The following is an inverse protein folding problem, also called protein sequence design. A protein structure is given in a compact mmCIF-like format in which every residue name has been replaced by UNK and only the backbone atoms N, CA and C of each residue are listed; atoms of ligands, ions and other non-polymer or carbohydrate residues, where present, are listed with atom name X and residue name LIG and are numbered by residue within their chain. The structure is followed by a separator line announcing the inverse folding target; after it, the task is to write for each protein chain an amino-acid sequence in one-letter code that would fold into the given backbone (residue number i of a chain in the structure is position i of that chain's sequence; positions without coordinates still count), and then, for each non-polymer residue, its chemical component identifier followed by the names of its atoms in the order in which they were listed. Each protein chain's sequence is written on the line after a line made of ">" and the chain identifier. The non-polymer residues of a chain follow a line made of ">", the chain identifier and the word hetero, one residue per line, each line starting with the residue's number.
data_IF_928351523614
#
_entry.id   IF_928351523614
#
_cell.length_a   1.000
_cell.length_b   1.000
_cell.length_c   1.000
_cell.angle_alpha   90.00
_cell.angle_beta   90.00
_cell.angle_gamma   90.00
#
_symmetry.space_group_name_H-M   'P 1'
#
loop_
_entity.id
_entity.type
_entity.pdbx_description
1 polymer ?
#
# COMPACT_ATOMS: atom_id res chain seq x y z
N UNK A 1 90.75 -9.69 -5.33
CA UNK A 1 91.98 -8.55 -5.62
C UNK A 1 92.24 -8.31 -7.31
N UNK A 2 91.70 -7.40 -7.67
CA UNK A 2 91.98 -6.76 -9.41
C UNK A 2 91.79 -7.46 -10.90
N UNK A 3 90.95 -6.98 -11.23
CA UNK A 3 91.24 -5.38 -12.02
C UNK A 3 91.86 -6.18 -13.48
N UNK A 4 90.46 -5.50 -14.46
CA UNK A 4 90.96 -4.97 -16.24
C UNK A 4 91.87 -5.65 -17.12
N UNK A 5 91.09 -5.57 -18.52
CA UNK A 5 90.25 -4.49 -19.03
C UNK A 5 90.80 -4.55 -20.43
N UNK A 6 89.67 -4.08 -21.46
CA UNK A 6 89.41 -3.73 -22.66
C UNK A 6 88.91 -4.75 -23.90
N UNK A 7 87.86 -4.32 -24.54
CA UNK A 7 87.36 -3.42 -25.35
C UNK A 7 87.22 -3.73 -26.90
N UNK A 8 86.31 -3.22 -27.46
CA UNK A 8 85.86 -1.37 -27.95
C UNK A 8 84.96 -1.30 -28.56
N UNK A 9 83.69 -0.83 -28.93
CA UNK A 9 83.19 -0.51 -30.12
C UNK A 9 82.55 -0.77 -31.28
N UNK A 10 81.14 -1.24 -31.54
CA UNK A 10 81.03 -0.18 -32.59
C UNK A 10 79.49 0.16 -33.05
N UNK A 11 78.97 0.78 -33.38
CA UNK A 11 77.06 0.98 -34.35
C UNK A 11 76.53 0.89 -34.55
N UNK A 12 75.22 1.01 -33.90
CA UNK A 12 73.90 1.75 -34.85
C UNK A 12 73.47 1.25 -35.85
N UNK A 13 72.51 0.81 -35.92
CA UNK A 13 71.60 1.05 -37.45
C UNK A 13 70.00 0.35 -37.30
N UNK A 14 69.00 1.98 -37.20
CA UNK A 14 68.63 2.26 -38.07
C UNK A 14 67.31 1.56 -39.19
N UNK A 15 66.41 1.99 -39.22
CA UNK A 15 65.68 1.39 -40.12
C UNK A 15 65.31 0.11 -40.73
N UNK A 16 63.90 -0.35 -40.33
CA UNK A 16 62.98 -0.79 -41.42
C UNK A 16 61.66 0.12 -41.87
N UNK A 17 62.39 0.53 -43.28
CA UNK A 17 61.08 1.08 -44.35
C UNK A 17 61.16 -0.06 -45.11
N UNK A 18 59.91 -0.57 -45.47
CA UNK A 18 58.87 -0.50 -46.46
C UNK A 18 59.53 -0.77 -48.06
N UNK A 19 58.04 -1.61 -48.45
CA UNK A 19 57.80 -1.58 -50.35
C UNK A 19 57.19 -2.52 -50.18
N UNK A 20 55.65 -2.70 -50.25
CA UNK A 20 54.73 -2.38 -50.97
C UNK A 20 54.28 -2.89 -52.53
N UNK A 21 53.52 -3.53 -52.37
CA UNK A 21 53.06 -4.06 -53.63
C UNK A 21 51.09 -4.02 -53.12
N UNK A 22 50.45 -3.07 -53.95
CA UNK A 22 48.99 -2.76 -53.91
C UNK A 22 48.08 -2.72 -54.77
N UNK A 23 47.07 -3.22 -55.14
CA UNK A 23 45.89 -3.51 -55.78
C UNK A 23 44.52 -3.41 -55.26
N UNK A 24 44.15 -2.86 -54.11
CA UNK A 24 42.73 -1.94 -55.04
C UNK A 24 41.61 -2.55 -55.67
N UNK A 25 40.48 -3.34 -55.17
CA UNK A 25 39.25 -2.96 -55.94
C UNK A 25 38.03 -2.91 -55.03
N UNK A 26 37.41 -1.64 -55.14
CA UNK A 26 36.50 -0.79 -54.39
C UNK A 26 35.08 -1.78 -54.58
N UNK A 27 34.39 -1.87 -53.54
CA UNK A 27 33.14 -2.01 -53.22
C UNK A 27 32.22 -1.17 -52.59
N UNK A 28 31.80 -0.31 -52.65
CA UNK A 28 30.45 0.51 -52.56
C UNK A 28 30.09 -0.36 -51.02
N UNK A 29 30.71 0.09 -50.17
CA UNK A 29 29.59 0.38 -48.96
C UNK A 29 28.82 1.87 -48.76
N UNK A 30 27.41 1.81 -48.09
CA UNK A 30 26.83 2.79 -48.27
C UNK A 30 27.29 3.45 -46.58
N UNK A 31 27.17 5.08 -47.05
CA UNK A 31 27.16 5.58 -46.02
C UNK A 31 26.21 5.24 -44.49
N UNK A 32 27.04 5.06 -43.82
CA UNK A 32 26.69 4.61 -42.33
C UNK A 32 26.53 6.05 -41.89
N UNK A 33 25.56 7.15 -41.72
CA UNK A 33 25.76 8.37 -40.99
C UNK A 33 25.88 8.11 -39.82
N UNK A 34 26.99 8.61 -39.48
CA UNK A 34 27.43 9.04 -37.83
C UNK A 34 26.22 10.10 -37.68
N UNK A 35 25.60 9.81 -36.72
CA UNK A 35 24.84 10.47 -35.98
C UNK A 35 25.62 10.84 -34.82
N UNK A 36 26.29 12.39 -35.15
CA UNK A 36 26.76 13.25 -33.71
C UNK A 36 25.93 13.28 -32.89
N UNK A 37 25.88 12.43 -31.54
CA UNK A 37 25.06 12.45 -30.48
C UNK A 37 25.28 13.71 -30.09
N UNK A 38 24.10 15.00 -30.48
CA UNK A 38 24.35 16.32 -29.68
C UNK A 38 24.01 15.63 -28.52
N UNK A 39 24.64 15.86 -27.34
CA UNK A 39 24.23 15.67 -26.00
C UNK A 39 23.13 17.03 -25.69
N UNK A 40 21.88 16.33 -25.80
CA UNK A 40 20.69 17.33 -25.54
C UNK A 40 21.14 17.55 -23.89
N UNK A 41 21.22 18.68 -23.57
CA UNK A 41 21.09 18.90 -22.11
C UNK A 41 20.02 19.30 -22.10
N UNK A 42 18.93 18.43 -21.68
CA UNK A 42 17.53 18.62 -20.86
C UNK A 42 17.84 19.02 -19.83
N UNK A 43 17.77 19.95 -19.44
CA UNK A 43 17.68 20.96 -18.57
C UNK A 43 15.87 20.31 -17.64
N UNK A 44 15.97 19.45 -16.53
CA UNK A 44 14.76 19.03 -15.99
C UNK A 44 14.39 20.28 -15.23
N UNK A 45 12.86 20.35 -15.13
CA UNK A 45 12.60 21.34 -14.74
C UNK A 45 12.39 20.28 -13.13
N UNK A 46 12.67 21.19 -12.21
CA UNK A 46 11.96 20.39 -11.17
C UNK A 46 10.98 21.36 -10.42
N UNK A 47 10.18 20.00 -9.16
CA UNK A 47 9.15 21.06 -8.86
C UNK A 47 9.35 21.91 -8.06
N UNK A 48 10.64 22.27 -7.75
CA UNK A 48 11.29 23.39 -7.10
C UNK A 48 11.29 24.62 -7.73
N UNK A 49 11.25 24.72 -9.19
CA UNK A 49 11.20 25.87 -10.54
C UNK A 49 9.93 26.44 -10.35
N UNK A 50 8.87 25.40 -9.86
CA UNK A 50 7.43 26.15 -10.05
C UNK A 50 6.99 26.49 -9.08
N UNK A 51 7.58 26.31 -7.41
CA UNK A 51 7.20 26.75 -6.66
C UNK A 51 7.79 28.17 -6.31
N UNK A 52 9.29 28.03 -6.80
CA UNK A 52 10.00 29.77 -6.60
C UNK A 52 10.25 30.72 -7.18
N UNK A 53 9.46 30.50 -8.15
CA UNK A 53 9.41 31.88 -9.46
C UNK A 53 10.28 32.35 -10.08
N UNK A 54 11.54 31.50 -9.94
CA UNK A 54 12.93 32.05 -10.51
C UNK A 54 12.77 31.54 -11.80
N UNK A 55 12.61 32.80 -13.10
CA UNK A 55 12.86 32.42 -14.47
C UNK A 55 14.37 32.38 -14.43
N UNK A 56 14.80 31.75 -15.10
CA UNK A 56 16.60 31.40 -15.32
C UNK A 56 16.06 31.28 -17.01
N UNK A 57 16.20 32.68 -17.28
CA UNK A 57 16.69 33.23 -18.55
C UNK A 57 17.99 33.06 -18.93
N UNK A 58 18.45 32.32 -19.71
CA UNK A 58 20.00 32.54 -20.78
C UNK A 58 19.45 33.28 -21.91
N UNK A 59 19.79 34.47 -21.88
CA UNK A 59 20.05 35.57 -22.86
C UNK A 59 20.49 35.25 -24.21
N UNK A 60 21.40 34.12 -24.21
CA UNK A 60 22.33 33.92 -25.47
C UNK A 60 21.91 32.48 -26.46
N UNK A 61 20.71 32.38 -26.48
CA UNK A 61 20.48 31.35 -27.62
C UNK A 61 19.94 32.14 -28.70
N UNK A 62 20.40 31.81 -29.46
CA UNK A 62 19.98 32.45 -31.12
C UNK A 62 19.17 31.14 -31.67
N UNK A 63 17.85 31.29 -32.50
CA UNK A 63 17.12 30.37 -32.65
C UNK A 63 18.17 29.48 -33.75
N UNK A 64 17.97 28.48 -34.27
CA UNK A 64 18.50 27.54 -35.35
C UNK A 64 17.45 27.82 -36.81
N UNK A 65 18.83 28.26 -37.94
CA UNK A 65 18.02 28.65 -39.27
C UNK A 65 17.22 27.67 -40.00
N UNK A 66 16.07 28.10 -40.43
CA UNK A 66 14.72 27.60 -40.85
C UNK A 66 14.85 26.70 -41.79
N UNK A 67 14.68 25.54 -42.29
CA UNK A 67 15.21 24.31 -43.42
C UNK A 67 13.92 24.86 -44.18
N UNK A 68 13.97 25.25 -45.46
CA UNK A 68 12.41 25.47 -46.15
C UNK A 68 12.32 23.77 -46.98
N UNK A 69 10.96 23.57 -45.86
CA UNK A 69 10.44 22.14 -46.98
C UNK A 69 9.52 22.21 -47.89
N UNK A 70 9.92 22.10 -49.37
CA UNK A 70 8.91 21.73 -50.52
C UNK A 70 7.37 22.14 -49.76
N UNK A 71 6.66 22.68 -50.94
CA UNK A 71 5.51 22.76 -50.35
C UNK A 71 4.27 21.86 -50.80
N UNK A 72 3.79 20.59 -49.80
CA UNK A 72 3.15 19.87 -50.35
C UNK A 72 1.73 19.91 -50.40
N UNK A 73 1.27 19.81 -51.58
CA UNK A 73 -0.54 20.00 -52.26
C UNK A 73 -1.67 19.36 -51.64
N UNK A 74 -1.68 20.53 -51.30
CA UNK A 74 -3.22 19.88 -50.48
C UNK A 74 -4.34 19.78 -51.08
N UNK A 75 -4.83 18.17 -51.45
CA UNK A 75 -5.98 17.97 -52.15
C UNK A 75 -7.44 18.31 -51.65
N UNK A 76 -7.90 19.59 -51.59
CA UNK A 76 -9.18 19.99 -51.04
C UNK A 76 -9.81 19.01 -51.01
N UNK A 77 -10.50 18.40 -49.81
CA UNK A 77 -11.41 17.63 -49.42
C UNK A 77 -12.55 18.83 -48.86
N UNK A 78 -13.37 18.37 -49.89
CA UNK A 78 -15.06 19.04 -49.20
C UNK A 78 -15.74 18.98 -48.11
N UNK A 79 -15.86 19.46 -47.26
CA UNK A 79 -16.66 19.29 -46.28
C UNK A 79 -17.75 18.81 -46.11
N UNK A 80 -17.87 17.49 -45.27
CA UNK A 80 -19.18 16.96 -45.32
C UNK A 80 -19.43 17.92 -43.99
N UNK A 81 -21.00 17.60 -44.37
CA UNK A 81 -21.90 18.23 -43.31
C UNK A 81 -22.12 17.88 -41.73
N UNK A 82 -21.69 18.27 -41.28
CA UNK A 82 -21.87 17.79 -39.61
C UNK A 82 -23.18 17.15 -39.13
N UNK A 83 -23.51 16.09 -39.10
CA UNK A 83 -24.62 15.58 -38.32
C UNK A 83 -25.20 15.57 -37.19
N UNK A 84 -26.28 15.80 -37.00
CA UNK A 84 -26.18 16.62 -35.11
C UNK A 84 -26.11 15.16 -34.58
N UNK A 85 -25.56 15.38 -33.28
CA UNK A 85 -25.85 14.74 -32.03
C UNK A 85 -26.93 13.49 -31.38
N UNK A 86 -26.63 12.51 -31.82
CA UNK A 86 -27.40 11.44 -31.39
C UNK A 86 -27.37 11.55 -30.03
N UNK A 87 -28.33 11.96 -29.13
CA UNK A 87 -28.41 12.03 -27.99
C UNK A 87 -28.46 10.68 -27.43
N UNK A 88 -27.37 9.87 -27.05
CA UNK A 88 -27.13 8.83 -26.04
C UNK A 88 -27.95 9.15 -24.92
N UNK A 89 -29.17 8.34 -24.84
CA UNK A 89 -29.67 8.70 -23.48
C UNK A 89 -28.46 8.00 -22.41
N UNK A 90 -28.32 8.80 -21.54
CA UNK A 90 -27.28 7.80 -20.55
C UNK A 90 -28.46 6.98 -20.13
N UNK A 91 -27.53 5.61 -19.56
CA UNK A 91 -28.27 4.23 -19.34
C UNK A 91 -28.16 4.98 -17.85
N UNK A 92 -28.99 4.59 -17.03
CA UNK A 92 -29.04 5.14 -15.58
C UNK A 92 -28.08 4.48 -14.73
N UNK A 93 -27.59 4.75 -14.34
CA UNK A 93 -25.88 4.22 -13.50
C UNK A 93 -26.77 3.51 -12.47
N UNK A 94 -26.78 2.42 -12.30
CA UNK A 94 -27.09 1.72 -11.20
C UNK A 94 -26.68 2.07 -10.12
N UNK A 95 -27.64 2.14 -8.91
CA UNK A 95 -27.32 3.12 -7.47
C UNK A 95 -26.35 1.93 -7.31
N UNK A 96 -25.07 2.92 -6.84
CA UNK A 96 -24.11 2.15 -6.30
C UNK A 96 -24.33 1.62 -4.55
N UNK A 97 -24.67 0.46 -5.07
CA UNK A 97 -24.67 0.14 -3.02
C UNK A 97 -23.64 0.97 -2.30
N UNK A 98 -23.91 2.58 -1.55
CA UNK A 98 -23.22 2.62 -0.37
C UNK A 98 -22.66 1.85 0.45
N UNK A 99 -21.40 0.93 0.27
CA UNK A 99 -20.92 -0.10 1.60
C UNK A 99 -21.25 1.13 2.95
N UNK A 100 -21.72 0.47 3.89
CA UNK A 100 -21.79 0.92 4.96
C UNK A 100 -21.02 1.06 5.84
N UNK A 101 -20.67 2.68 6.46
CA UNK A 101 -19.93 3.41 6.37
C UNK A 101 -19.63 3.06 8.28
N UNK A 102 -19.03 2.27 8.48
CA UNK A 102 -18.79 1.41 10.14
C UNK A 102 -18.11 2.88 10.73
N UNK A 103 -19.61 2.74 11.90
CA UNK A 103 -18.96 4.26 12.60
C UNK A 103 -17.99 3.16 13.31
N UNK A 104 -17.37 4.33 13.80
CA UNK A 104 -16.07 3.73 14.97
C UNK A 104 -16.37 4.23 16.35
N UNK A 105 -15.90 3.10 17.08
CA UNK A 105 -16.25 3.57 19.03
C UNK A 105 -15.75 4.39 19.82
N UNK A 106 -16.32 4.69 20.86
CA UNK A 106 -15.97 5.99 21.42
C UNK A 106 -14.87 5.43 21.92
N UNK A 107 -14.27 4.51 22.36
CA UNK A 107 -13.21 4.04 23.09
C UNK A 107 -12.47 3.49 22.10
N UNK A 108 -12.11 3.78 20.70
CA UNK A 108 -11.30 2.62 19.83
C UNK A 108 -10.09 3.41 20.09
N UNK A 109 -9.29 2.50 19.86
CA UNK A 109 -8.06 2.51 19.91
C UNK A 109 -7.19 3.29 18.99
N UNK A 110 -6.73 4.68 18.93
CA UNK A 110 -5.64 5.30 18.37
C UNK A 110 -4.22 4.55 17.68
N UNK A 111 -3.73 4.15 16.25
CA UNK A 111 -2.36 4.33 15.60
C UNK A 111 -2.14 5.36 15.50
N UNK A 112 -0.89 6.12 16.27
CA UNK A 112 -0.71 7.30 15.55
C UNK A 112 0.53 6.75 14.46
N UNK A 113 0.68 6.91 13.34
CA UNK A 113 1.61 6.72 11.98
C UNK A 113 2.31 8.35 11.95
N UNK A 114 4.04 8.07 12.14
CA UNK A 114 4.94 9.29 12.31
C UNK A 114 5.80 9.33 11.18
N UNK A 115 6.44 10.38 10.45
CA UNK A 115 7.59 10.31 9.77
C UNK A 115 7.12 11.75 8.15
N UNK A 116 7.85 11.13 7.34
CA UNK A 116 7.97 11.47 5.78
C UNK A 116 7.14 11.43 5.02
N UNK A 117 6.89 11.78 3.67
CA UNK A 117 5.83 11.26 2.40
C UNK A 117 5.34 9.94 2.80
N UNK A 118 6.15 9.07 3.06
CA UNK A 118 6.27 7.61 3.18
C UNK A 118 5.13 7.27 4.13
N UNK A 119 5.59 7.65 5.29
CA UNK A 119 4.55 8.08 6.68
C UNK A 119 2.94 8.09 6.23
N UNK A 120 3.23 9.11 5.46
CA UNK A 120 1.67 9.77 5.03
C UNK A 120 1.02 8.81 4.07
N UNK A 121 1.73 8.07 3.21
CA UNK A 121 1.35 7.56 2.29
C UNK A 121 1.16 5.64 3.35
N UNK A 122 1.68 5.39 3.88
CA UNK A 122 1.66 4.43 5.43
C UNK A 122 0.00 4.57 5.84
N UNK A 123 0.23 5.86 6.01
CA UNK A 123 -1.39 6.31 6.76
C UNK A 123 -2.35 6.12 6.28
N UNK A 124 -2.46 6.44 4.44
CA UNK A 124 -3.87 6.42 3.92
C UNK A 124 -3.76 4.86 4.15
N UNK A 125 -2.79 3.80 3.77
CA UNK A 125 -2.98 2.41 3.36
C UNK A 125 -3.36 1.75 4.99
N UNK A 126 -3.00 2.12 6.18
CA UNK A 126 -3.93 1.98 7.46
C UNK A 126 -4.70 2.16 7.52
N UNK A 127 -5.42 3.25 7.35
CA UNK A 127 -6.82 4.00 7.36
C UNK A 127 -7.68 3.00 6.37
N UNK A 128 -7.21 2.74 5.52
CA UNK A 128 -8.17 1.60 4.43
C UNK A 128 -8.11 0.15 5.45
N UNK A 129 -6.90 0.19 5.70
CA UNK A 129 -6.84 -1.73 5.74
C UNK A 129 -8.01 -1.62 7.52
N UNK A 130 -8.32 -1.04 8.14
CA UNK A 130 -8.97 -0.41 9.30
C UNK A 130 -10.21 -0.23 9.46
N UNK A 131 -10.62 0.01 7.77
CA UNK A 131 -11.61 0.87 7.60
C UNK A 131 -13.09 0.09 8.37
N UNK A 132 -13.29 -1.10 8.46
CA UNK A 132 -14.11 -1.84 8.84
C UNK A 132 -13.45 -2.67 9.98
N UNK A 133 -12.70 -2.12 11.01
CA UNK A 133 -12.99 -2.19 12.34
C UNK A 133 -13.50 -0.56 13.28
N UNK A 134 -14.11 -1.19 14.22
CA UNK A 134 -14.78 0.12 14.73
C UNK A 134 -14.06 0.31 16.12
N UNK A 135 -13.10 -0.59 16.63
CA UNK A 135 -12.37 -0.37 17.79
C UNK A 135 -11.26 0.24 17.39
N UNK A 136 -10.92 0.51 15.97
CA UNK A 136 -9.45 1.31 15.87
C UNK A 136 -9.61 3.06 14.81
N UNK A 137 -8.65 3.83 15.34
CA UNK A 137 -8.74 4.85 14.69
C UNK A 137 -7.55 5.28 14.15
N UNK A 138 -7.26 5.26 12.85
CA UNK A 138 -5.51 5.99 12.23
C UNK A 138 -5.91 7.11 12.62
N UNK A 139 -4.58 7.51 13.34
CA UNK A 139 -4.12 9.29 13.35
C UNK A 139 -2.99 9.26 12.56
N UNK A 140 -3.00 9.92 11.27
CA UNK A 140 -1.65 10.08 10.63
C UNK A 140 -0.75 11.31 10.56
N UNK A 141 0.31 11.32 11.08
CA UNK A 141 0.94 12.90 11.53
C UNK A 141 2.24 12.90 10.93
N UNK A 142 1.96 13.30 9.38
CA UNK A 142 3.22 13.35 8.88
C UNK A 142 4.03 14.90 7.98
N UNK A 143 5.03 14.87 8.04
CA UNK A 143 5.09 15.97 7.45
C UNK A 143 6.17 15.93 6.00
N UNK A 144 5.74 15.98 4.69
CA UNK A 144 6.29 15.57 3.46
C UNK A 144 7.96 15.87 3.59
N UNK A 145 8.27 16.47 3.37
CA UNK A 145 10.10 16.77 3.51
C UNK A 145 10.53 16.44 4.56
N UNK A 146 9.72 16.62 5.91
CA UNK A 146 11.01 16.17 7.04
C UNK A 146 11.83 14.64 7.72
N UNK A 147 12.87 14.67 8.06
CA UNK A 147 13.64 13.35 8.27
C UNK A 147 14.54 13.93 9.83
N UNK A 148 15.02 12.81 10.31
CA UNK A 148 16.01 12.94 11.56
C UNK A 148 16.98 13.97 11.07
N UNK A 149 17.67 14.32 9.92
CA UNK A 149 18.42 15.02 10.13
C UNK A 149 18.67 16.74 10.17
N UNK A 150 17.41 16.89 9.66
CA UNK A 150 17.40 18.22 9.90
C UNK A 150 15.76 18.88 10.94
N UNK A 151 16.52 18.62 11.94
CA UNK A 151 15.87 19.67 13.38
C UNK A 151 15.42 21.27 13.28
N UNK A 152 16.11 21.55 12.17
CA UNK A 152 16.11 23.05 12.18
C UNK A 152 14.84 23.71 10.59
N UNK A 153 14.26 22.12 10.01
CA UNK A 153 13.54 22.38 8.90
C UNK A 153 11.72 21.76 10.01
N UNK A 154 12.08 20.51 10.64
CA UNK A 154 10.96 20.15 11.17
C UNK A 154 11.55 19.04 12.72
N UNK A 155 11.03 19.82 13.59
CA UNK A 155 12.00 18.88 15.26
C UNK A 155 10.74 17.58 15.80
N UNK A 156 11.39 16.92 14.94
CA UNK A 156 10.52 15.26 15.41
C UNK A 156 10.52 15.05 16.86
N UNK A 157 11.44 14.76 17.23
CA UNK A 157 11.51 14.92 18.95
C UNK A 157 10.17 15.54 19.75
N UNK A 158 10.75 17.24 19.82
CA UNK A 158 9.93 18.01 19.77
C UNK A 158 8.36 17.51 20.15
N UNK A 159 7.83 17.22 18.28
CA UNK A 159 6.69 17.28 17.63
C UNK A 159 6.06 16.29 17.55
N UNK A 160 6.78 14.33 17.95
CA UNK A 160 6.31 13.86 18.78
C UNK A 160 5.96 13.61 20.06
N UNK A 161 6.82 14.07 20.88
CA UNK A 161 5.89 14.41 22.47
C UNK A 161 4.54 15.04 22.34
N UNK A 162 4.61 16.61 21.84
CA UNK A 162 3.23 16.88 21.65
C UNK A 162 2.16 15.99 21.00
N UNK A 163 2.50 15.22 19.94
CA UNK A 163 1.16 14.69 19.39
C UNK A 163 0.76 13.34 20.30
N UNK A 164 1.61 12.82 20.73
CA UNK A 164 1.31 11.82 21.64
C UNK A 164 0.89 11.84 23.10
N UNK A 165 0.84 13.87 23.59
CA UNK A 165 0.46 13.93 24.51
C UNK A 165 -1.09 14.11 24.00
N UNK A 166 -1.57 14.66 22.65
CA UNK A 166 -2.65 15.30 22.43
C UNK A 166 -3.58 14.34 22.36
N UNK A 167 -2.64 13.08 21.41
CA UNK A 167 -3.79 11.83 21.05
C UNK A 167 -3.88 10.94 21.47
N UNK A 168 -2.61 10.40 22.87
CA UNK A 168 -3.20 9.22 23.59
C UNK A 168 -2.68 8.09 22.76
N UNK A 169 -2.36 7.71 20.94
CA UNK A 169 -2.10 6.80 20.97
C UNK A 169 -2.05 5.38 21.80
N UNK A 170 -2.44 4.34 21.19
CA UNK A 170 -1.91 2.93 22.06
C UNK A 170 -0.81 2.01 21.23
N UNK A 171 -1.03 2.65 20.01
CA UNK A 171 0.96 2.45 19.72
C UNK A 171 1.17 3.24 18.50
N UNK A 172 2.10 3.30 18.50
CA UNK A 172 3.00 4.63 17.34
C UNK A 172 3.51 3.65 16.38
N UNK A 173 3.55 3.84 15.04
CA UNK A 173 3.89 3.73 13.38
C UNK A 173 4.93 4.66 13.04
N UNK A 174 6.14 3.88 12.78
CA UNK A 174 7.43 5.28 12.21
C UNK A 174 7.61 4.60 11.31
N UNK A 175 7.64 5.66 10.05
CA UNK A 175 8.07 5.64 9.03
C UNK A 175 9.03 7.05 8.37
N UNK A 176 10.49 6.64 8.30
CA UNK A 176 11.00 8.09 8.07
C UNK A 176 12.25 7.45 7.56
N UNK A 177 13.05 8.79 7.04
CA UNK A 177 14.31 8.71 6.11
C UNK A 177 14.61 8.83 4.72
N UNK A 178 13.36 8.82 4.10
CA UNK A 178 13.47 8.84 2.46
C UNK A 178 14.01 10.58 2.07
N UNK A 179 14.17 11.24 3.10
CA UNK A 179 14.32 12.50 3.16
C UNK A 179 15.93 12.48 3.52
N UNK A 180 16.81 11.67 4.42
CA UNK A 180 17.75 11.83 5.40
C UNK A 180 19.31 11.98 4.76
N UNK A 181 18.84 11.06 3.52
CA UNK A 181 20.35 11.35 2.49
C UNK A 181 20.89 12.46 2.47
N UNK A 182 21.54 13.02 3.57
CA UNK A 182 21.62 14.57 3.11
C UNK A 182 23.12 15.08 4.58
N UNK A 183 23.66 15.77 4.04
CA UNK A 183 24.84 16.04 5.01
C UNK A 183 23.77 16.89 6.66
N UNK A 184 24.79 16.48 7.54
CA UNK A 184 23.97 16.59 9.08
C UNK A 184 25.20 17.40 9.40
N UNK A 185 24.53 18.78 10.25
CA UNK A 185 25.30 19.63 11.04
C UNK A 185 25.84 18.80 12.64
N UNK A 186 26.89 18.19 12.65
CA UNK A 186 27.14 17.87 14.55
C UNK A 186 28.06 18.92 14.53
N UNK A 187 28.04 19.21 16.08
CA UNK A 187 28.45 19.88 16.85
C UNK A 187 29.24 21.83 16.00
N UNK A 188 28.18 22.01 14.83
CA UNK A 188 28.90 22.90 14.03
C UNK A 188 29.85 22.68 13.05
N UNK A 189 29.82 21.18 13.10
CA UNK A 189 30.52 20.90 11.84
C UNK A 189 30.09 20.25 11.11
N UNK A 190 29.97 19.93 9.45
CA UNK A 190 29.31 19.68 7.97
C UNK A 190 29.80 18.11 7.67
N UNK A 191 28.90 17.18 8.23
CA UNK A 191 29.51 15.48 8.05
C UNK A 191 28.52 14.96 6.72
N UNK A 192 29.38 14.77 6.07
CA UNK A 192 28.71 14.22 4.66
C UNK A 192 28.30 12.79 5.30
N UNK A 193 27.12 12.71 4.08
CA UNK A 193 26.23 11.54 4.32
C UNK A 193 27.30 10.23 3.91
N UNK A 194 26.82 8.83 4.94
CA UNK A 194 27.87 8.08 4.65
C UNK A 194 28.95 8.10 5.15
N UNK A 195 29.47 8.96 6.24
CA UNK A 195 30.55 9.15 7.19
C UNK A 195 30.08 8.27 8.37
N UNK A 196 31.23 7.83 9.16
CA UNK A 196 30.91 7.18 10.03
C UNK A 196 30.19 8.53 11.67
N UNK A 197 30.79 9.27 11.41
CA UNK A 197 30.71 10.07 12.06
C UNK A 197 28.88 10.84 11.75
N UNK A 198 28.55 10.83 10.16
CA UNK A 198 27.17 10.90 10.02
C UNK A 198 26.14 9.76 10.91
N UNK A 199 26.83 8.25 10.26
CA UNK A 199 25.71 7.61 10.93
C UNK A 199 26.12 7.52 12.34
N UNK A 200 26.74 7.58 13.43
CA UNK A 200 27.28 7.15 14.45
C UNK A 200 26.30 8.43 14.93
N UNK A 201 26.02 9.58 14.61
CA UNK A 201 24.81 10.25 15.12
C UNK A 201 23.36 9.97 14.74
N UNK A 202 23.36 9.86 13.19
CA UNK A 202 22.25 9.32 13.42
C UNK A 202 21.73 8.05 13.74
N UNK A 203 22.09 7.44 14.08
CA UNK A 203 21.91 5.74 15.40
C UNK A 203 21.10 6.71 16.53
N UNK A 204 21.83 7.57 17.39
CA UNK A 204 21.38 7.99 18.29
C UNK A 204 20.61 9.14 18.05
N UNK A 205 20.16 9.78 17.22
CA UNK A 205 18.90 10.16 16.67
C UNK A 205 17.69 9.18 16.65
N UNK A 206 17.97 8.71 15.59
CA UNK A 206 16.79 7.00 15.66
C UNK A 206 16.84 6.34 17.23
N UNK A 207 17.65 6.23 17.91
CA UNK A 207 17.43 5.56 19.55
C UNK A 207 16.53 6.42 20.54
N UNK A 208 17.19 7.76 19.99
CA UNK A 208 16.47 8.75 20.93
C UNK A 208 14.84 8.84 20.94
N UNK A 209 14.89 8.82 19.48
CA UNK A 209 13.50 9.36 18.76
C UNK A 209 12.39 8.33 19.14
N UNK A 210 13.28 7.10 19.08
CA UNK A 210 12.20 5.63 19.66
C UNK A 210 12.34 5.23 21.43
N UNK A 211 13.19 5.92 21.50
CA UNK A 211 13.12 5.82 23.57
C UNK A 211 11.95 6.82 23.79
N UNK A 212 11.52 7.91 23.00
CA UNK A 212 11.02 8.55 23.54
C UNK A 212 9.15 8.09 23.49
N UNK A 213 9.14 6.92 22.44
CA UNK A 213 7.90 5.89 22.45
C UNK A 213 7.60 4.94 23.42
N UNK A 214 9.01 4.32 23.48
CA UNK A 214 9.08 3.17 24.51
C UNK A 214 9.03 3.44 25.94
N UNK A 215 9.85 4.65 26.18
CA UNK A 215 9.88 4.93 28.05
C UNK A 215 8.46 5.28 28.18
N UNK A 216 7.54 5.24 27.58
CA UNK A 216 6.50 5.42 27.87
C UNK A 216 5.33 4.00 27.53
N UNK A 217 6.20 3.44 27.53
CA UNK A 217 5.75 1.67 27.38
C UNK A 217 4.44 1.61 26.43
N UNK A 218 4.33 2.36 25.19
CA UNK A 218 3.92 2.79 24.18
C UNK A 218 4.09 1.55 22.64
N UNK A 219 3.97 0.70 22.49
CA UNK A 219 4.31 -0.42 21.45
C UNK A 219 4.61 0.55 20.17
N UNK A 220 6.16 -0.23 19.74
CA UNK A 220 6.47 0.52 18.71
C UNK A 220 6.55 -0.17 17.68
N UNK A 221 6.08 0.03 16.40
CA UNK A 221 6.30 -0.31 14.98
C UNK A 221 7.13 0.55 14.30
N UNK A 222 8.34 0.26 13.63
CA UNK A 222 9.02 0.66 12.65
C UNK A 222 9.19 0.41 11.17
N UNK A 223 8.97 0.70 10.36
CA UNK A 223 8.86 0.61 8.72
C UNK A 223 9.88 0.99 8.03
N UNK A 224 10.72 -0.45 7.63
CA UNK A 224 11.63 -0.13 6.47
C UNK A 224 11.12 0.32 5.19
N UNK A 225 12.48 1.43 4.84
CA UNK A 225 12.35 2.02 3.72
C UNK A 225 12.33 0.97 2.54
N UNK A 226 11.04 1.58 1.34
CA UNK A 226 11.52 0.97 0.37
C UNK A 226 12.01 0.82 -0.31
N UNK A 227 12.49 -0.14 -1.82
CA UNK A 227 13.58 0.09 -2.58
C UNK A 227 13.07 1.38 -3.44
N UNK A 228 13.83 1.95 -4.12
CA UNK A 228 13.66 3.12 -5.60
C UNK A 228 14.20 2.77 -6.37
N UNK A 229 14.00 3.99 -7.58
CA UNK A 229 14.43 3.66 -8.64
C UNK A 229 15.82 4.00 -8.54
N UNK A 230 15.97 5.10 -8.14
CA UNK A 230 17.92 5.05 -8.29
C UNK A 230 18.67 3.67 -7.58
N UNK A 231 19.38 3.19 -8.12
CA UNK A 231 20.61 2.45 -7.42
C UNK A 231 21.01 2.70 -6.13
N UNK A 232 21.36 3.93 -6.37
CA UNK A 232 22.11 5.01 -5.15
C UNK A 232 21.52 4.87 -4.07
N UNK A 233 20.20 5.55 -4.03
CA UNK A 233 19.00 5.53 -3.04
C UNK A 233 18.52 4.09 -2.35
N UNK A 234 18.25 2.95 -3.43
CA UNK A 234 18.27 1.47 -3.05
C UNK A 234 19.45 1.11 -2.04
N UNK A 235 20.54 1.21 -2.29
CA UNK A 235 21.78 0.78 -1.74
C UNK A 235 21.75 1.77 -0.14
N UNK A 236 21.59 2.77 -0.08
CA UNK A 236 21.25 3.28 0.91
C UNK A 236 19.92 3.00 1.70
N UNK A 237 19.07 3.21 1.42
CA UNK A 237 17.93 2.40 1.93
C UNK A 237 18.06 0.83 2.81
N UNK A 238 18.76 0.14 1.95
CA UNK A 238 19.24 -1.51 2.58
C UNK A 238 20.06 -0.75 3.68
N UNK A 239 20.84 0.30 3.80
CA UNK A 239 22.08 0.49 4.88
C UNK A 239 21.27 1.15 6.32
N UNK A 240 20.12 1.72 5.97
CA UNK A 240 19.10 2.83 6.75
C UNK A 240 18.46 1.81 7.50
N UNK A 241 17.81 0.14 6.57
CA UNK A 241 17.18 -0.48 7.48
C UNK A 241 17.47 -1.35 8.26
N UNK A 242 19.11 -1.61 7.62
CA UNK A 242 19.61 -2.53 8.94
C UNK A 242 20.17 -1.74 9.92
N UNK A 243 20.00 0.08 10.15
CA UNK A 243 20.51 0.77 11.14
C UNK A 243 19.16 0.63 12.16
N UNK A 244 17.92 0.79 10.92
CA UNK A 244 16.66 1.14 12.07
C UNK A 244 16.17 -0.11 12.58
N UNK A 245 16.53 -1.35 12.14
CA UNK A 245 16.43 -2.59 12.85
C UNK A 245 17.42 -2.95 13.57
N UNK A 246 17.99 -2.47 14.00
CA UNK A 246 19.48 -2.87 14.96
C UNK A 246 19.11 -1.49 16.55
N UNK A 247 18.71 -0.14 15.99
CA UNK A 247 18.38 0.48 16.85
C UNK A 247 16.76 0.13 17.65
N UNK A 248 15.60 -0.20 16.91
CA UNK A 248 14.59 0.31 17.19
C UNK A 248 14.45 -1.58 17.81
N UNK A 249 14.82 -2.53 17.65
CA UNK A 249 14.63 -3.62 18.75
C UNK A 249 15.81 -3.81 19.60
N UNK A 250 17.31 -2.89 19.79
CA UNK A 250 17.59 -2.77 20.91
C UNK A 250 16.82 -2.02 22.22
N UNK A 251 15.89 -1.50 21.84
CA UNK A 251 14.83 -0.52 22.92
C UNK A 251 13.27 -1.24 23.03
N UNK A 252 13.00 -1.94 22.24
CA UNK A 252 11.49 -3.21 22.59
C UNK A 252 11.13 -3.03 21.76
N UNK A 253 11.20 -2.03 20.66
CA UNK A 253 10.39 -1.94 19.30
C UNK A 253 10.90 -3.00 17.83
N UNK A 254 9.62 -3.02 17.65
CA UNK A 254 9.38 -4.31 16.21
C UNK A 254 10.09 -3.52 15.17
N UNK A 255 10.99 -4.02 14.21
CA UNK A 255 11.39 -3.35 12.67
C UNK A 255 10.01 -4.44 11.54
N UNK A 256 9.41 -3.53 10.95
CA UNK A 256 8.33 -3.84 10.14
C UNK A 256 9.07 -3.64 8.76
N UNK A 257 9.92 -4.79 8.36
CA UNK A 257 10.85 -5.34 6.75
C UNK A 257 9.10 -5.20 5.88
N UNK A 258 9.45 -4.72 4.91
CA UNK A 258 8.62 -4.56 3.71
C UNK A 258 9.83 -4.75 2.31
N UNK A 259 11.03 -4.73 2.20
CA UNK A 259 12.08 -4.86 1.35
C UNK A 259 11.39 -5.80 -0.04
N UNK A 260 10.78 -6.85 0.67
CA UNK A 260 10.61 -8.08 -0.60
C UNK A 260 9.32 -7.84 -1.18
N UNK A 261 8.83 -6.55 -0.81
CA UNK A 261 7.08 -6.21 -1.15
C UNK A 261 7.45 -5.44 -2.32
N UNK A 262 8.73 -4.34 -2.56
CA UNK A 262 8.95 -3.88 -3.10
C UNK A 262 10.52 -3.91 -4.02
N UNK A 263 10.95 -4.96 -4.50
CA UNK A 263 11.90 -5.71 -5.44
C UNK A 263 11.47 -7.18 -6.35
N UNK A 264 12.19 -7.05 -7.31
CA UNK A 264 12.04 -8.45 -7.61
C UNK A 264 12.93 -9.67 -7.25
N UNK A 265 13.14 -11.13 -8.37
CA UNK A 265 14.01 -11.89 -7.50
C UNK A 265 15.09 -11.92 -7.10
N UNK A 266 15.81 -10.29 -8.00
CA UNK A 266 17.25 -10.19 -7.90
C UNK A 266 17.38 -9.00 -7.13
N UNK A 267 16.63 -8.61 -6.51
CA UNK A 267 16.61 -7.84 -5.20
C UNK A 267 16.82 -5.97 -5.78
N UNK A 268 16.12 -5.90 -6.80
CA UNK A 268 16.03 -4.75 -7.64
C UNK A 268 14.91 -4.00 -8.11
N UNK A 269 14.67 -3.01 -7.66
CA UNK A 269 13.45 -1.80 -8.29
C UNK A 269 12.72 -2.47 -9.14
N UNK A 270 11.42 -2.56 -8.38
CA UNK A 270 10.06 -3.02 -9.36
C UNK A 270 8.80 -1.92 -9.26
N UNK A 271 7.87 -1.14 -10.34
CA UNK A 271 7.20 -0.23 -10.58
C UNK A 271 6.13 -1.01 -10.27
N UNK A 272 5.98 -2.72 -11.13
CA UNK A 272 4.86 -3.51 -10.72
C UNK A 272 4.95 -4.79 -10.02
N UNK A 273 4.14 -4.97 -9.38
CA UNK A 273 4.27 -6.04 -8.74
C UNK A 273 2.92 -6.84 -7.99
N UNK A 274 2.69 -7.69 -7.14
CA UNK A 274 1.69 -8.49 -6.41
C UNK A 274 0.88 -7.25 -5.68
N UNK A 275 -0.22 -6.82 -5.72
CA UNK A 275 -1.19 -6.46 -4.20
C UNK A 275 -1.16 -7.38 -3.41
N UNK A 276 -1.88 -6.57 -2.71
CA UNK A 276 -2.34 -7.41 -0.94
C UNK A 276 -3.45 -9.10 -1.59
N UNK A 277 -4.07 -8.71 -2.55
CA UNK A 277 -4.54 -9.87 -3.18
C UNK A 277 -3.84 -11.21 -4.67
N UNK A 278 -2.76 -10.48 -4.83
CA UNK A 278 -1.84 -11.34 -5.24
C UNK A 278 -1.71 -10.54 -6.85
N UNK A 279 -2.52 -9.92 -7.33
CA UNK A 279 -2.83 -9.24 -8.43
C UNK A 279 -1.39 -8.43 -8.73
N UNK A 280 -0.69 -8.63 -9.80
CA UNK A 280 0.12 -7.86 -10.28
C UNK A 280 -0.56 -6.18 -10.94
N UNK A 281 -0.04 -5.46 -9.95
CA UNK A 281 -0.93 -3.55 -10.41
C UNK A 281 0.63 -2.79 -9.85
N UNK A 282 0.37 -1.59 -10.28
CA UNK A 282 1.60 -0.52 -10.48
C UNK A 282 1.53 -0.28 -8.76
N UNK A 283 2.83 -0.49 -8.17
CA UNK A 283 2.79 0.14 -6.93
C UNK A 283 3.88 1.42 -6.43
N UNK A 284 4.53 1.70 -7.78
CA UNK A 284 5.30 3.12 -7.70
C UNK A 284 4.77 4.03 -8.82
N UNK A 285 4.93 5.66 -8.61
CA UNK A 285 4.55 6.03 -9.23
C UNK A 285 5.53 6.36 -10.45
N UNK A 286 5.45 7.44 -11.73
CA UNK A 286 6.25 7.26 -12.48
C UNK A 286 7.80 8.13 -12.25
N UNK A 287 8.01 8.71 -11.19
CA UNK A 287 8.89 9.32 -10.39
C UNK A 287 10.11 8.28 -10.06
N UNK A 288 9.69 6.87 -9.78
CA UNK A 288 10.22 6.40 -9.29
C UNK A 288 10.24 6.60 -7.74
N UNK A 289 9.80 6.95 -7.09
CA UNK A 289 9.55 7.33 -5.18
C UNK A 289 9.17 7.23 -4.58
N UNK A 290 7.42 7.92 -5.30
CA UNK A 290 6.54 8.03 -4.65
C UNK A 290 5.24 6.70 -4.58
N UNK A 291 4.85 6.58 -4.11
CA UNK A 291 4.21 4.96 -3.58
C UNK A 291 2.54 5.46 -4.39
N UNK A 292 1.83 4.45 -5.38
CA UNK A 292 0.55 4.40 -5.46
C UNK A 292 -0.58 3.88 -4.56
N UNK A 293 -2.02 4.31 -4.91
CA UNK A 293 -2.59 3.73 -3.71
C UNK A 293 -2.65 2.22 -3.29
N UNK A 294 -2.28 1.31 -4.65
CA UNK A 294 -2.02 0.02 -4.12
C UNK A 294 -0.68 -0.26 -3.39
N UNK A 295 0.31 0.47 -4.00
CA UNK A 295 1.48 0.93 -2.66
C UNK A 295 1.42 1.22 -1.62
N UNK A 296 0.48 1.96 -1.04
CA UNK A 296 0.18 2.44 0.05
C UNK A 296 -0.37 1.04 0.81
N UNK A 297 -1.42 0.39 0.64
CA UNK A 297 -2.12 -0.73 0.76
C UNK A 297 -1.09 -1.66 0.99
N UNK A 298 -0.15 -2.00 0.20
CA UNK A 298 0.50 -2.89 0.26
C UNK A 298 2.03 -2.85 1.22
N UNK A 299 1.86 -1.94 1.57
CA UNK A 299 3.07 -1.01 2.47
C UNK A 299 2.23 -1.26 3.94
N UNK A 300 0.78 -0.56 4.30
CA UNK A 300 0.08 -1.38 5.11
C UNK A 300 -0.24 -3.23 5.35
N UNK A 301 -0.25 -3.17 4.57
CA UNK A 301 -0.57 -5.06 5.07
C UNK A 301 0.74 -5.40 5.47
N UNK A 302 2.06 -5.24 5.51
CA UNK A 302 3.22 -5.36 6.09
C UNK A 302 2.68 -5.21 7.97
N UNK A 303 2.61 -4.26 8.20
CA UNK A 303 2.18 -3.18 8.91
C UNK A 303 1.04 -3.55 10.01
N UNK A 304 0.12 -4.48 9.24
CA UNK A 304 -1.50 -4.66 9.89
C UNK A 304 -1.26 -5.93 10.96
N UNK A 305 -0.74 -6.80 10.35
CA UNK A 305 -0.28 -7.95 11.33
C UNK A 305 -0.03 -7.77 12.52
N UNK A 306 1.12 -7.02 12.14
CA UNK A 306 1.94 -7.07 13.88
C UNK A 306 0.86 -5.77 14.56
N UNK A 307 0.37 -4.94 13.77
CA UNK A 307 -0.34 -4.30 14.88
C UNK A 307 -1.88 -4.78 15.21
N UNK A 308 -2.52 -5.99 14.57
CA UNK A 308 -3.66 -6.41 14.76
C UNK A 308 -3.25 -7.48 16.00
N UNK A 309 -1.90 -7.56 15.75
CA UNK A 309 -1.46 -8.67 17.33
C UNK A 309 -1.60 -8.01 18.92
N UNK A 310 -0.96 -6.31 18.69
CA UNK A 310 -0.83 -4.99 19.43
C UNK A 310 -2.12 -4.98 20.03
N UNK A 311 -2.67 -4.65 19.09
CA UNK A 311 -4.36 -4.28 19.80
C UNK A 311 -5.09 -5.35 20.05
N UNK A 312 -4.89 -6.39 19.69
CA UNK A 312 -5.78 -7.34 20.06
C UNK A 312 -7.01 -7.50 19.56
N UNK A 313 -8.39 -8.20 20.27
CA UNK A 313 -9.51 -7.66 20.11
C UNK A 313 -10.31 -6.34 19.49
N UNK A 314 -9.35 -5.33 20.00
CA UNK A 314 -10.19 -3.92 19.17
C UNK A 314 -9.61 -3.79 17.91
N UNK A 315 -8.75 -4.35 17.31
CA UNK A 315 -8.42 -4.65 16.26
C UNK A 315 -9.46 -5.55 15.19
N UNK A 316 -10.15 -6.52 15.91
CA UNK A 316 -11.09 -6.95 14.84
C UNK A 316 -12.32 -6.11 14.24
N UNK A 317 -12.77 -6.55 13.32
CA UNK A 317 -13.45 -5.99 12.10
C UNK A 317 -14.93 -6.88 12.56
N UNK A 318 -14.76 -8.26 13.28
CA UNK A 318 -15.96 -8.66 13.72
C UNK A 318 -16.53 -8.02 15.42
N UNK A 319 -15.64 -6.61 15.66
CA UNK A 319 -16.27 -6.05 16.50
C UNK A 319 -17.76 -5.29 16.85
N UNK A 320 -18.86 -6.45 16.99
CA UNK A 320 -19.92 -5.93 17.25
C UNK A 320 -20.06 -4.56 18.21
N UNK A 321 -20.74 -3.17 17.44
CA UNK A 321 -21.19 -2.26 18.56
C UNK A 321 -22.65 -2.93 19.06
N UNK A 322 -22.87 -3.27 20.63
CA UNK A 322 -24.06 -3.49 21.46
C UNK A 322 -24.91 -2.42 21.26
N UNK A 323 -25.48 -2.15 20.05
CA UNK A 323 -26.47 -1.26 20.36
C UNK A 323 -27.88 -1.91 19.84
N UNK A 324 -28.83 -0.84 19.94
CA UNK A 324 -30.42 -1.69 20.08
C UNK A 324 -30.89 -1.81 18.60
N UNK A 325 -29.73 -1.36 17.44
CA UNK A 325 -29.64 -1.59 16.20
C UNK A 325 -29.14 -3.17 15.62
N UNK A 326 -28.12 -3.53 16.66
CA UNK A 326 -27.45 -4.90 15.80
C UNK A 326 -27.56 -5.78 16.96
N UNK A 327 -28.66 -5.79 18.25
CA UNK A 327 -28.62 -6.92 19.11
C UNK A 327 -29.65 -8.19 18.13
N UNK A 328 -28.92 -9.22 17.72
CA UNK A 328 -29.69 -10.18 17.40
C UNK A 328 -31.33 -10.51 18.05
N UNK A 329 -31.91 -10.19 17.04
CA UNK A 329 -33.28 -10.24 17.71
C UNK A 329 -33.52 -11.61 19.23
N UNK A 330 -33.86 -11.50 19.84
CA UNK A 330 -33.72 -12.06 20.95
C UNK A 330 -35.86 -12.24 20.75
N UNK A 331 -35.91 -13.26 19.64
CA UNK A 331 -37.16 -13.20 19.16
C UNK A 331 -37.12 -14.86 20.49
N UNK A 332 -37.75 -14.27 21.97
CA UNK A 332 -38.22 -15.48 22.32
C UNK A 332 -39.16 -16.80 21.12
N UNK A 333 -38.25 -17.68 21.33
CA UNK A 333 -39.18 -18.68 20.21
C UNK A 333 -40.79 -18.81 20.08
N UNK A 334 -41.33 -18.23 19.52
CA UNK A 334 -42.98 -18.14 19.82
C UNK A 334 -43.34 -19.42 18.88
N UNK A 335 -42.55 -20.42 17.96
CA UNK A 335 -42.53 -21.45 17.66
C UNK A 335 -42.69 -22.63 18.87
N UNK A 336 -44.06 -23.23 18.56
CA UNK A 336 -44.08 -24.38 19.93
C UNK A 336 -43.16 -25.97 18.94
N UNK A 337 -42.58 -25.36 18.33
CA UNK A 337 -41.55 -26.76 17.85
C UNK A 337 -41.00 -27.44 18.51
N UNK A 338 -41.03 -28.24 19.66
CA UNK A 338 -40.57 -28.97 20.46
C UNK A 338 -38.99 -29.38 20.31
N UNK A 339 -38.21 -28.61 20.66
CA UNK A 339 -36.94 -28.70 21.03
C UNK A 339 -36.91 -29.78 22.28
N UNK A 340 -36.46 -30.95 21.88
CA UNK A 340 -36.11 -31.94 22.78
C UNK A 340 -34.68 -31.29 23.79
N UNK A 341 -34.95 -30.78 24.75
CA UNK A 341 -33.67 -30.34 26.13
C UNK A 341 -32.87 -30.74 25.89
N UNK A 342 -31.29 -30.30 26.15
CA UNK A 342 -30.24 -30.97 25.73
C UNK A 342 -30.07 -31.58 27.31
N UNK A 343 -29.39 -33.37 27.45
CA UNK A 343 -29.49 -33.84 28.37
C UNK A 343 -28.21 -33.87 28.90
N UNK A 344 -27.98 -33.75 30.63
CA UNK A 344 -26.92 -33.18 30.69
C UNK A 344 -26.11 -34.49 31.07
N UNK A 345 -24.93 -35.12 30.73
CA UNK A 345 -24.05 -35.74 31.10
C UNK A 345 -23.97 -36.29 32.18
N UNK A 346 -23.89 -35.32 33.07
CA UNK A 346 -23.34 -35.29 34.41
C UNK A 346 -24.28 -35.57 35.68
N UNK A 347 -25.64 -35.48 35.24
CA UNK A 347 -26.51 -35.77 36.28
C UNK A 347 -27.27 -37.26 36.14
N UNK A 348 -26.92 -38.15 37.65
CA UNK A 348 -26.88 -39.43 37.83
C UNK A 348 -28.54 -39.55 37.70
N UNK A 349 -29.82 -38.90 37.93
CA UNK A 349 -31.11 -39.57 37.82
C UNK A 349 -31.72 -38.93 36.74
N UNK A 350 -30.93 -39.05 35.20
CA UNK A 350 -31.54 -39.07 33.62
C UNK A 350 -32.62 -40.05 33.25
N UNK A 351 -33.57 -39.94 33.69
CA UNK A 351 -34.27 -40.95 33.21
C UNK A 351 -35.79 -40.86 34.42
N UNK A 352 -36.76 -40.42 34.14
CA UNK A 352 -37.62 -40.73 33.44
C UNK A 352 -38.29 -42.35 33.89
N UNK A 353 -37.57 -43.09 34.87
CA UNK A 353 -37.10 -44.50 34.74
C UNK A 353 -38.02 -45.37 35.87
N UNK A 354 -38.91 -43.97 36.61
CA UNK A 354 -40.28 -44.47 37.40
C UNK A 354 -41.26 -44.72 35.84
N UNK A 355 -41.14 -44.47 34.87
CA UNK A 355 -42.25 -44.57 33.77
C UNK A 355 -41.96 -44.81 32.33
N UNK A 356 -42.51 -45.52 32.10
CA UNK A 356 -42.52 -46.94 31.23
C UNK A 356 -42.96 -45.56 29.67
N UNK A 357 -41.98 -45.12 28.54
CA UNK A 357 -42.18 -44.62 27.17
C UNK A 357 -43.96 -44.65 26.55
N UNK A 358 -44.48 -43.57 27.27
CA UNK A 358 -45.88 -44.01 27.01
C UNK A 358 -46.97 -44.25 28.01
N UNK A 359 -46.20 -44.18 29.26
CA UNK A 359 -47.27 -43.93 30.59
C UNK A 359 -48.09 -42.47 30.74
N UNK A 360 -47.17 -41.31 30.53
CA UNK A 360 -47.92 -40.09 30.51
C UNK A 360 -48.85 -39.79 29.31
N UNK A 361 -50.04 -39.64 29.77
CA UNK A 361 -51.27 -38.97 28.98
C UNK A 361 -50.71 -37.70 28.08
N UNK A 362 -49.92 -37.46 27.26
CA UNK A 362 -49.77 -36.06 26.44
C UNK A 362 -50.28 -35.00 27.22
N UNK A 363 -49.94 -33.98 27.43
CA UNK A 363 -51.16 -32.66 27.82
C UNK A 363 -51.27 -31.96 26.88
N UNK A 364 -52.90 -32.00 26.74
CA UNK A 364 -53.98 -31.85 25.47
C UNK A 364 -53.89 -30.45 25.05
N UNK A 365 -52.81 -30.75 23.58
CA UNK A 365 -52.71 -29.42 23.22
C UNK A 365 -54.03 -29.27 22.50
N UNK A 366 -54.20 -27.79 22.87
CA UNK A 366 -55.84 -27.07 21.99
C UNK A 366 -55.42 -26.78 20.16
N UNK A 367 -54.32 -27.22 20.05
CA UNK A 367 -53.92 -26.99 18.42
C UNK A 367 -53.40 -28.62 17.79
N UNK A 368 -54.26 -28.52 16.98
CA UNK A 368 -54.16 -29.51 16.28
C UNK A 368 -52.53 -30.05 15.67
N UNK A 369 -52.02 -31.16 15.78
CA UNK A 369 -50.69 -31.57 15.11
C UNK A 369 -50.80 -31.56 14.01
N UNK A 370 -50.03 -31.68 12.76
CA UNK A 370 -49.21 -31.53 11.67
C UNK A 370 -50.04 -32.58 11.28
N UNK A 371 -50.02 -33.83 11.69
CA UNK A 371 -50.77 -34.90 11.78
C UNK A 371 -52.41 -35.31 11.76
N UNK A 372 -52.71 -34.43 12.69
CA UNK A 372 -54.07 -34.29 12.70
C UNK A 372 -54.68 -33.21 11.82
N UNK A 373 -54.25 -32.59 11.16
CA UNK A 373 -54.53 -31.45 10.08
C UNK A 373 -54.31 -32.35 9.07
N UNK A 374 -53.81 -33.33 8.61
CA UNK A 374 -53.60 -34.27 7.82
C UNK A 374 -54.96 -35.15 7.69
N UNK A 375 -55.12 -35.84 8.85
CA UNK A 375 -56.16 -37.01 9.06
C UNK A 375 -57.50 -36.68 9.15
N UNK A 376 -57.68 -35.10 9.76
CA UNK A 376 -58.90 -34.97 10.53
C UNK A 376 -59.30 -33.71 8.87
N UNK A 377 -58.61 -32.85 8.49
CA UNK A 377 -59.09 -32.00 7.89
C UNK A 377 -58.84 -32.27 6.53
N UNK A 378 -57.45 -33.61 6.07
CA UNK A 378 -57.24 -33.29 4.60
C UNK A 378 -56.13 -32.11 4.06
N UNK A 379 -55.77 -31.58 4.70
CA UNK A 379 -54.76 -29.92 4.81
C UNK A 379 -53.27 -31.00 5.29
N UNK A 380 -52.22 -30.59 4.48
CA UNK A 380 -50.94 -30.41 4.35
C UNK A 380 -50.14 -29.39 4.64
N UNK A 381 -49.28 -29.15 5.48
CA UNK A 381 -48.36 -27.61 5.28
C UNK A 381 -47.93 -27.36 3.61
N UNK A 382 -47.24 -26.45 2.97
CA UNK A 382 -47.56 -25.98 1.90
C UNK A 382 -45.65 -26.47 1.84
N UNK A 383 -45.04 -27.07 0.88
CA UNK A 383 -43.64 -27.45 0.82
C UNK A 383 -43.27 -26.58 0.56
N UNK A 384 -41.16 -26.83 1.24
CA UNK A 384 -40.62 -25.62 1.53
C UNK A 384 -40.44 -25.30 0.06
N UNK A 385 -39.96 -23.62 -0.18
CA UNK A 385 -39.84 -23.66 -1.72
C UNK A 385 -37.87 -23.69 -2.05
N UNK A 386 -38.72 -24.61 -2.83
CA UNK A 386 -37.24 -24.92 -3.65
C UNK A 386 -36.82 -26.50 -3.58
N UNK A 387 -38.45 -26.95 -3.16
CA UNK A 387 -38.29 -29.06 -2.68
C UNK A 387 -38.68 -29.26 -4.12
N UNK A 388 -38.23 -30.44 -4.85
CA UNK A 388 -38.79 -31.51 -5.75
C UNK A 388 -40.17 -31.39 -5.92
N UNK A 389 -40.64 -31.45 -4.88
CA UNK A 389 -42.28 -31.61 -4.82
C UNK A 389 -43.20 -30.62 -4.41
N UNK A 390 -42.68 -28.98 -4.35
CA UNK A 390 -43.14 -27.80 -4.55
C UNK A 390 -43.50 -27.88 -5.92
N UNK A 391 -44.86 -28.10 -6.00
CA UNK A 391 -45.61 -27.87 -7.62
C UNK A 391 -45.99 -26.07 -8.00
N UNK A 392 -45.94 -25.56 -6.75
CA UNK A 392 -46.51 -24.36 -7.06
C UNK A 392 -45.71 -23.61 -8.01
N UNK A 393 -46.98 -23.19 -8.66
CA UNK A 393 -46.36 -21.85 -10.06
C UNK A 393 -45.84 -20.20 -9.68
N UNK A 394 -44.71 -19.91 -9.79
CA UNK A 394 -44.37 -18.61 -9.34
C UNK A 394 -45.21 -17.84 -10.36
N UNK A 395 -45.77 -16.80 -9.10
CA UNK A 395 -47.03 -15.75 -9.51
C UNK A 395 -46.45 -14.75 -10.42
N UNK A 396 -47.20 -14.76 -11.44
CA UNK A 396 -46.80 -13.91 -12.43
C UNK A 396 -46.70 -12.44 -11.98
N UNK A 397 -45.29 -11.82 -12.30
CA UNK A 397 -45.18 -10.42 -11.42
C UNK A 397 -46.10 -9.36 -11.57
N UNK A 398 -46.69 -9.06 -11.06
CA UNK A 398 -47.26 -7.43 -10.47
C UNK A 398 -47.27 -6.61 -11.73
N UNK A 399 -47.87 -6.09 -12.53
CA UNK A 399 -47.28 -4.71 -13.77
C UNK A 399 -46.84 -3.97 -13.03
N UNK A 400 -45.79 -3.27 -12.68
CA UNK A 400 -45.47 -1.95 -12.45
C UNK A 400 -46.42 -0.87 -12.62
N UNK A 401 -46.85 -0.35 -11.62
CA UNK A 401 -47.60 1.05 -11.41
C UNK A 401 -46.88 2.04 -11.46
N UNK A 402 -46.94 2.56 -12.67
CA UNK A 402 -46.48 3.63 -13.29
C UNK A 402 -47.41 5.17 -13.03
N UNK A 403 -46.86 5.66 -11.89
CA UNK A 403 -47.04 7.10 -11.41
C UNK A 403 -47.21 7.86 -12.16
N UNK A 404 -48.39 8.59 -13.01
CA UNK A 404 -48.85 9.23 -13.65
C UNK A 404 -48.22 10.70 -13.01
N UNK A 405 -47.71 11.67 -13.59
CA UNK A 405 -47.42 12.84 -13.07
C UNK A 405 -48.32 13.98 -11.63
#
# INVERSE_FOLDING_TARGET
>A
MTMRRSGDRLKLGWRTLLSAALVLSFGITAPVDFADAQERYYYRRSIFDFFTGRRYINEDYAPPPEVRRPPQRQRKRTPLAPKPPTVATARPVAPVLQEPVVQKLENAQKILIVGDFLASGLGDGMTEAFKTSPGVIVEARGNVSSGLVRDDYYDWPEQLLKIMDELKPAMVVVMIGANDRQQMVIGGAKEKFRTDAWYGEYQKRVLNFGKEITNRKIPLLWVGLPAFESPSMTADAVQMNQLYRKQVESIGGEFVDIWDGFVDENGQFVVTGSDINGQQVRLRTSDGINLTQAGRRKVAFYVEKPARRLLGTQASPDLVRLDTSNLPHLGLPSDPVAHTQPISLSDPNLDGGAELLGGRQPPATLANSPRDMLVQEGKMEPAPAGRVDDYSLPAPKEPKQVSAK
#
